data_IF_767325268756
#
_entry.id   IF_767325268756
#
_cell.length_a   1.000
_cell.length_b   1.000
_cell.length_c   1.000
_cell.angle_alpha   90.00
_cell.angle_beta   90.00
_cell.angle_gamma   90.00
#
_symmetry.space_group_name_H-M   'P 1'
#
loop_
_entity.id
_entity.type
_entity.pdbx_description
1 polymer ?
#
# COMPACT_ATOMS: atom_id res chain seq x y z
N UNK A 1 -19.05 5.67 -11.78
CA UNK A 1 -18.50 4.82 -11.71
C UNK A 1 -17.63 4.26 -11.23
N UNK A 2 -16.41 5.03 -10.72
CA UNK A 2 -14.89 4.73 -11.39
C UNK A 2 -14.63 3.75 -10.99
N UNK A 3 -13.45 3.25 -12.41
CA UNK A 3 -13.08 1.61 -12.07
C UNK A 3 -11.31 1.42 -11.62
N UNK A 4 -11.43 2.47 -9.86
CA UNK A 4 -10.13 2.20 -10.01
C UNK A 4 -9.69 1.26 -8.75
N UNK A 5 -11.36 0.32 -8.24
CA UNK A 5 -11.01 -0.66 -7.01
C UNK A 5 -10.98 -2.25 -7.79
N UNK A 6 -9.66 -2.86 -7.98
CA UNK A 6 -9.30 -3.66 -8.59
C UNK A 6 -9.59 -4.75 -7.55
N UNK A 7 -9.26 -4.61 -6.29
CA UNK A 7 -8.89 -5.70 -5.76
C UNK A 7 -8.66 -5.26 -4.21
N UNK A 8 -9.43 -6.48 -3.23
CA UNK A 8 -9.19 -6.53 -1.75
C UNK A 8 -7.98 -7.58 -1.09
N UNK A 9 -7.30 -7.38 -0.50
CA UNK A 9 -6.16 -8.44 -0.06
C UNK A 9 -6.39 -8.52 1.36
N UNK A 10 -6.31 -9.53 1.79
CA UNK A 10 -6.23 -10.08 3.28
C UNK A 10 -7.19 -9.68 4.28
N UNK A 11 -7.70 -10.93 4.69
CA UNK A 11 -7.99 -11.45 6.31
C UNK A 11 -7.37 -12.13 7.53
N UNK A 12 -5.77 -11.65 6.96
CA UNK A 12 -4.38 -12.64 7.87
C UNK A 12 -3.78 -11.44 8.75
N UNK A 13 -3.36 -11.82 10.18
CA UNK A 13 -2.51 -11.07 10.55
C UNK A 13 -1.50 -11.02 10.72
N UNK A 14 -1.15 -11.51 9.85
CA UNK A 14 0.67 -11.11 9.74
C UNK A 14 0.99 -10.06 8.45
N UNK A 15 1.00 -9.65 8.34
CA UNK A 15 1.30 -7.92 7.64
C UNK A 15 2.53 -7.96 6.83
N UNK A 16 3.05 -9.00 7.02
CA UNK A 16 4.37 -9.42 6.04
C UNK A 16 3.82 -10.17 4.46
N UNK A 17 2.35 -10.39 4.50
CA UNK A 17 2.34 -11.32 3.15
C UNK A 17 1.58 -10.40 2.05
N UNK A 18 1.64 -8.86 2.64
CA UNK A 18 0.70 -8.33 1.32
C UNK A 18 1.99 -7.63 0.75
N UNK A 19 3.20 -7.64 1.61
CA UNK A 19 4.34 -6.55 1.18
C UNK A 19 4.47 -7.92 -0.24
N UNK A 20 4.86 -9.34 0.59
CA UNK A 20 5.62 -10.54 -0.19
C UNK A 20 4.89 -10.80 -1.54
N UNK A 21 3.38 -10.83 -1.45
CA UNK A 21 2.90 -11.15 -2.45
C UNK A 21 2.16 -9.97 -3.75
N UNK A 22 2.50 -8.79 -3.27
CA UNK A 22 2.39 -7.54 -3.99
C UNK A 22 2.76 -7.62 -5.49
N UNK A 23 4.09 -8.04 -5.65
CA UNK A 23 5.14 -8.38 -7.16
C UNK A 23 4.02 -9.37 -7.82
N UNK A 24 3.83 -10.45 -6.94
CA UNK A 24 2.90 -11.66 -7.96
C UNK A 24 1.50 -10.94 -8.27
N UNK A 25 1.12 -10.02 -7.67
CA UNK A 25 -0.86 -9.72 -7.79
C UNK A 25 -0.39 -8.42 -9.13
N UNK A 26 0.81 -7.33 -8.88
CA UNK A 26 0.58 -6.24 -9.73
C UNK A 26 1.09 -6.96 -10.91
N UNK A 27 1.97 -8.36 -11.07
CA UNK A 27 2.04 -8.52 -12.57
C UNK A 27 0.53 -9.56 -13.13
N UNK A 28 0.13 -10.24 -12.18
CA UNK A 28 -1.66 -10.63 -12.84
C UNK A 28 -2.58 -9.40 -13.60
N UNK A 29 -1.98 -8.18 -12.67
CA UNK A 29 -3.41 -7.33 -13.26
C UNK A 29 -2.79 -6.87 -14.74
N UNK A 30 -1.84 -7.14 -15.20
CA UNK A 30 -1.26 -6.59 -16.03
C UNK A 30 -0.94 -5.45 -16.73
N UNK A 31 -1.27 -4.75 -15.40
CA UNK A 31 -1.19 -3.20 -15.61
C UNK A 31 0.35 -2.47 -16.38
N UNK A 32 0.20 -1.74 -17.29
CA UNK A 32 1.76 -0.95 -17.36
C UNK A 32 2.63 -0.45 -16.64
N UNK A 33 3.64 -1.06 -16.91
CA UNK A 33 4.43 -0.32 -15.48
C UNK A 33 4.60 0.90 -15.53
N UNK A 34 4.65 1.55 -14.48
CA UNK A 34 4.56 3.00 -14.29
C UNK A 34 3.45 3.95 -14.54
N UNK A 35 2.17 3.24 -14.68
CA UNK A 35 0.74 3.53 -14.66
C UNK A 35 -0.05 3.48 -13.25
N UNK A 36 0.24 1.89 -12.65
CA UNK A 36 -0.46 1.86 -11.59
C UNK A 36 0.37 2.28 -10.27
N UNK A 37 -0.33 2.81 -9.65
CA UNK A 37 0.23 3.00 -8.02
C UNK A 37 -0.26 2.22 -7.23
N UNK A 38 -0.06 2.00 -5.87
CA UNK A 38 -0.34 1.39 -4.88
C UNK A 38 -1.39 1.93 -3.25
N UNK A 39 -2.06 1.73 -3.24
CA UNK A 39 -2.61 2.00 -2.28
C UNK A 39 -3.13 0.58 -1.23
N UNK A 40 -1.98 1.13 0.21
CA UNK A 40 -2.02 0.19 0.95
C UNK A 40 -3.21 0.63 2.11
N UNK A 41 -4.15 0.04 3.01
CA UNK A 41 -5.00 0.76 3.78
C UNK A 41 -5.07 -0.38 4.76
N UNK A 42 -4.68 -0.24 6.40
CA UNK A 42 -4.71 -1.31 7.11
C UNK A 42 -4.57 -0.58 8.56
N UNK A 43 -5.44 -1.14 9.75
CA UNK A 43 -5.41 -1.00 10.79
C UNK A 43 -4.40 -1.49 11.92
N UNK A 44 -3.52 -2.61 11.32
CA UNK A 44 -2.60 -3.15 11.94
C UNK A 44 -0.99 -2.54 11.70
N UNK A 45 -0.45 -3.26 12.86
CA UNK A 45 1.09 -2.67 12.96
C UNK A 45 1.75 -3.57 11.64
N UNK A 46 2.53 -2.61 11.59
CA UNK A 46 3.19 -2.88 10.28
C UNK A 46 4.82 -3.56 11.14
N UNK A 47 5.46 -4.66 10.76
CA UNK A 47 6.97 -5.33 11.30
C UNK A 47 7.13 -5.62 10.09
N UNK A 48 8.31 -5.18 9.54
CA UNK A 48 9.07 -5.76 8.15
C UNK A 48 10.62 -6.54 8.41
N UNK A 49 10.64 -8.16 7.92
CA UNK A 49 12.41 -8.01 8.28
C UNK A 49 12.57 -7.74 6.84
N UNK A 50 14.10 -6.94 7.23
CA UNK A 50 14.96 -5.86 6.39
C UNK A 50 15.05 -6.34 5.15
N UNK A 51 14.82 -7.81 4.48
CA UNK A 51 15.28 -8.50 4.10
C UNK A 51 14.14 -8.29 2.91
N UNK A 52 12.84 -8.21 3.04
CA UNK A 52 11.75 -8.21 2.63
C UNK A 52 11.21 -6.65 1.92
N UNK A 53 12.34 -5.70 3.24
CA UNK A 53 12.22 -4.39 2.87
C UNK A 53 12.34 -4.18 1.49
N UNK A 54 14.07 -4.28 1.39
CA UNK A 54 14.57 -4.38 0.25
C UNK A 54 14.38 -5.09 -0.70
N UNK A 55 13.69 -5.82 -0.43
CA UNK A 55 13.01 -6.68 -1.96
C UNK A 55 11.79 -6.06 -2.34
N UNK A 56 11.08 -5.15 -1.74
CA UNK A 56 9.50 -4.71 -2.04
C UNK A 56 10.47 -3.25 -2.54
N UNK A 57 11.39 -2.73 -1.86
CA UNK A 57 11.89 -1.38 -2.30
C UNK A 57 12.52 -1.46 -3.80
N UNK A 58 13.14 -2.58 -4.04
CA UNK A 58 13.94 -2.79 -5.15
C UNK A 58 12.36 -3.13 -6.25
N UNK A 59 11.90 -3.84 -5.95
CA UNK A 59 10.69 -4.22 -6.99
C UNK A 59 9.53 -3.07 -7.35
N UNK A 60 9.45 -2.54 -6.31
CA UNK A 60 9.12 -1.02 -5.85
C UNK A 60 9.22 0.29 -7.23
N UNK A 61 10.54 0.06 -7.30
CA UNK A 61 11.24 1.20 -8.10
C UNK A 61 11.07 0.66 -9.32
N UNK A 62 11.33 -1.15 -9.69
CA UNK A 62 11.29 -1.22 -11.05
C UNK A 62 10.42 -1.33 -12.03
N UNK A 63 8.66 -1.32 -11.49
CA UNK A 63 7.83 -1.20 -11.60
C UNK A 63 7.10 0.24 -11.36
N UNK A 64 8.18 1.24 -11.04
CA UNK A 64 7.68 2.55 -11.16
C UNK A 64 6.18 3.26 -10.12
N UNK A 65 5.98 2.41 -9.40
CA UNK A 65 4.85 2.50 -8.74
C UNK A 65 5.01 3.58 -7.20
N UNK A 66 4.39 4.07 -7.21
CA UNK A 66 4.27 5.18 -5.92
C UNK A 66 3.37 4.19 -5.01
N UNK A 67 3.76 4.60 -3.49
CA UNK A 67 2.97 3.44 -2.29
C UNK A 67 2.25 4.82 -1.58
N UNK A 68 1.34 4.82 -1.60
CA UNK A 68 0.51 5.48 -0.47
C UNK A 68 0.11 4.79 0.62
N UNK A 69 0.42 4.79 2.16
CA UNK A 69 -0.31 3.71 3.14
C UNK A 69 -1.59 4.78 3.91
N UNK A 70 -2.53 4.44 4.03
CA UNK A 70 -3.60 5.08 5.66
C UNK A 70 -3.65 3.80 6.10
N UNK A 71 -3.03 4.35 7.43
CA UNK A 71 -3.30 3.88 8.59
C UNK A 71 -4.34 3.71 9.68
N UNK A 72 -5.30 3.23 10.16
CA UNK A 72 -5.98 3.49 10.82
C UNK A 72 -6.18 3.43 11.98
N UNK A 73 -6.31 4.19 12.97
CA UNK A 73 -5.87 3.90 14.68
C UNK A 73 -4.63 3.47 15.02
N UNK A 74 -3.80 3.52 14.01
CA UNK A 74 -2.06 2.63 14.87
C UNK A 74 -1.04 3.86 13.87
N UNK A 75 0.04 3.87 14.82
CA UNK A 75 1.14 4.18 14.12
C UNK A 75 1.68 2.92 12.75
N UNK A 76 2.62 3.79 11.94
CA UNK A 76 2.25 3.32 10.83
C UNK A 76 3.80 2.24 10.57
N UNK A 77 4.20 1.84 11.77
CA UNK A 77 5.64 1.41 12.12
C UNK A 77 6.69 1.25 10.56
N UNK A 78 6.86 -0.21 10.42
CA UNK A 78 8.17 -0.39 8.67
C UNK A 78 7.25 0.17 7.63
N UNK A 79 6.04 0.57 7.78
CA UNK A 79 5.38 1.18 6.26
C UNK A 79 6.07 2.52 6.00
N UNK A 80 6.14 3.15 6.88
CA UNK A 80 7.39 4.65 7.07
C UNK A 80 8.15 4.62 6.04
N UNK A 81 9.06 2.94 6.06
CA UNK A 81 9.94 2.65 5.42
C UNK A 81 9.70 2.21 3.89
N UNK A 82 8.97 1.98 3.52
CA UNK A 82 8.19 1.22 2.42
C UNK A 82 7.64 2.46 1.65
N UNK A 83 6.68 3.36 2.13
CA UNK A 83 6.15 4.03 1.57
C UNK A 83 6.38 5.43 1.00
N UNK A 84 5.89 5.72 -0.73
CA UNK A 84 6.26 7.31 -0.45
C UNK A 84 5.33 8.47 0.22
N UNK A 85 4.09 8.22 0.55
CA UNK A 85 3.14 8.59 1.80
C UNK A 85 2.87 7.92 2.63
N UNK A 86 2.68 8.37 3.61
CA UNK A 86 2.01 7.91 4.79
C UNK A 86 0.65 8.65 5.75
N UNK A 87 -0.06 8.54 5.86
CA UNK A 87 -1.09 8.99 6.65
C UNK A 87 -1.49 8.00 7.74
N UNK A 88 -1.59 8.33 8.86
CA UNK A 88 -2.16 7.39 10.40
C UNK A 88 -3.20 8.64 10.57
N UNK A 89 -4.45 7.93 10.31
CA UNK A 89 -6.09 8.29 10.54
C UNK A 89 -6.80 7.77 11.67
N UNK A 90 -7.59 8.49 11.96
CA UNK A 90 -8.38 7.66 13.18
C UNK A 90 -9.61 7.16 12.29
N UNK A 91 -10.12 7.29 11.10
CA UNK A 91 -10.97 6.64 10.05
C UNK A 91 -10.92 6.74 9.13
N UNK A 92 -11.69 6.13 7.94
CA UNK A 92 -11.80 6.41 6.69
C UNK A 92 -13.01 6.83 6.26
N UNK A 93 -13.46 8.52 6.28
CA UNK A 93 -14.31 9.30 5.66
C UNK A 93 -13.71 9.38 4.55
N UNK A 94 -14.92 9.32 3.57
CA UNK A 94 -14.58 10.00 2.07
C UNK A 94 -14.51 11.64 1.72
N UNK A 95 -15.06 12.53 2.86
CA UNK A 95 -14.23 13.28 3.11
C UNK A 95 -12.85 13.72 3.99
N UNK A 96 -12.49 12.87 4.44
CA UNK A 96 -10.94 12.81 5.17
C UNK A 96 -9.74 13.56 4.07
N UNK A 97 -9.66 14.17 4.26
CA UNK A 97 -7.96 14.75 3.77
C UNK A 97 -6.77 13.70 3.34
N UNK A 98 -6.79 13.23 4.15
CA UNK A 98 -6.48 11.62 4.01
C UNK A 98 -6.46 10.39 2.45
N UNK A 99 -7.57 10.27 2.46
CA UNK A 99 -8.53 10.06 1.44
C UNK A 99 -8.85 10.81 0.43
N UNK A 100 -9.05 11.73 0.39
CA UNK A 100 -9.23 12.75 -0.61
C UNK A 100 -7.74 13.24 -1.77
N UNK A 101 -6.53 12.92 -0.97
CA UNK A 101 -5.51 12.87 -1.35
C UNK A 101 -5.02 11.88 -2.14
N UNK A 102 -5.55 10.94 -1.78
CA UNK A 102 -5.31 9.08 -2.35
C UNK A 102 -6.14 9.04 -3.24
N UNK A 103 -7.46 9.80 -2.98
CA UNK A 103 -8.29 9.62 -4.60
C UNK A 103 -7.62 10.75 -5.47
N UNK A 104 -6.65 11.20 -5.13
CA UNK A 104 -6.54 12.77 -6.40
C UNK A 104 -5.53 12.62 -6.98
N UNK A 105 -4.62 10.75 -7.06
CA UNK A 105 -3.59 10.12 -7.68
C UNK A 105 -4.02 9.79 -9.10
#
# INVERSE_FOLDING_TARGET
MLDWLSAFIGCGSDIDVPVREMPRMYAALKAPPGVTDLVFVTDARCRLPADVQKGFLDWKRSVQARLVSLVVDNPPGDLSAISDEVHAVRSLAPDAAAVGRVLSL
#
